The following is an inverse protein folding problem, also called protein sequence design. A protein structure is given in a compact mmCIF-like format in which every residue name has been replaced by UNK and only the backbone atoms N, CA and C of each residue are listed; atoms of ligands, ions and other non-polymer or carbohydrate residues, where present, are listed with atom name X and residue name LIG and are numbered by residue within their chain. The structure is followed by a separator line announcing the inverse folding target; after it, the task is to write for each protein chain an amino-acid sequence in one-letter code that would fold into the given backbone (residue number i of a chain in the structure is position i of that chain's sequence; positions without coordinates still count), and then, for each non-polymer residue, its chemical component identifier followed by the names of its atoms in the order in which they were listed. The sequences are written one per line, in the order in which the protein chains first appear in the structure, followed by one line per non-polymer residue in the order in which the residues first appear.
data_IF_313281709985
#
_entry.id   IF_313281709985
#
_cell.length_a   1.000
_cell.length_b   1.000
_cell.length_c   1.000
_cell.angle_alpha   90.00
_cell.angle_beta   90.00
_cell.angle_gamma   90.00
#
_symmetry.space_group_name_H-M   'P 1'
#
loop_
_entity.id
_entity.type
_entity.pdbx_description
1 polymer ?
#
# COMPACT_ATOMS: atom_id res chain seq x y z
N UNK A 1 0.66 15.36 1.92
CA UNK A 1 0.77 14.30 1.19
C UNK A 1 -0.49 13.74 2.05
N UNK A 2 -1.13 13.20 1.00
CA UNK A 2 -2.44 12.62 1.38
C UNK A 2 -2.64 11.03 0.77
N UNK A 3 -2.26 10.68 -0.21
CA UNK A 3 -2.41 9.20 -0.49
C UNK A 3 -1.14 8.76 -1.13
N UNK A 4 -0.90 7.30 -0.47
CA UNK A 4 0.19 6.71 -0.84
C UNK A 4 -0.28 5.16 -1.63
N UNK A 5 0.56 5.47 -3.04
CA UNK A 5 0.58 3.66 -3.31
C UNK A 5 1.69 3.00 -3.17
N UNK A 6 1.12 2.08 -2.91
CA UNK A 6 2.07 0.73 -2.41
C UNK A 6 2.28 -0.24 -3.77
N UNK A 7 3.06 -0.45 -4.58
CA UNK A 7 3.31 -1.96 -5.31
C UNK A 7 3.88 -2.84 -4.47
N UNK A 8 2.80 -4.18 -4.71
CA UNK A 8 3.97 -5.07 -3.54
C UNK A 8 2.33 -5.50 -2.69
N UNK A 9 2.16 -6.71 -2.40
CA UNK A 9 1.29 -7.02 -1.45
C UNK A 9 2.04 -8.21 -0.77
N UNK A 10 3.24 -8.25 -0.66
CA UNK A 10 3.94 -8.35 0.08
C UNK A 10 3.95 -8.36 1.32
N UNK A 11 5.05 -9.23 3.08
CA UNK A 11 5.29 -8.60 4.02
C UNK A 11 5.57 -7.34 4.08
N UNK A 12 6.49 -6.47 3.62
CA UNK A 12 6.98 -5.30 3.11
C UNK A 12 5.84 -4.21 2.77
N UNK A 13 5.11 -4.89 1.72
CA UNK A 13 4.31 -3.90 1.26
C UNK A 13 2.93 -3.46 2.62
N UNK A 14 3.07 -4.66 2.75
CA UNK A 14 1.60 -4.60 4.09
C UNK A 14 2.13 -4.14 5.14
N UNK A 15 3.06 -3.90 5.42
CA UNK A 15 3.40 -3.57 6.33
C UNK A 15 3.88 -1.61 6.47
N UNK A 16 4.22 -0.87 5.37
CA UNK A 16 4.15 0.08 4.80
C UNK A 16 2.61 0.63 4.73
N UNK A 17 1.48 -0.10 4.43
CA UNK A 17 0.33 -0.05 4.11
C UNK A 17 -0.20 0.41 5.57
N UNK A 18 0.13 -0.39 6.61
CA UNK A 18 -0.22 -0.37 7.34
C UNK A 18 0.01 0.77 8.53
N UNK A 19 1.01 0.90 8.11
CA UNK A 19 1.68 2.17 9.16
C UNK A 19 1.38 3.63 8.21
N UNK A 20 1.15 3.65 7.83
CA UNK A 20 0.61 4.66 6.61
C UNK A 20 -0.65 4.81 6.76
N UNK A 21 -1.92 3.78 6.92
CA UNK A 21 -2.72 4.03 7.35
C UNK A 21 -3.34 4.32 8.71
N UNK A 22 -2.51 4.19 9.77
CA UNK A 22 -2.56 4.35 11.25
C UNK A 22 -2.45 6.05 10.87
N UNK A 23 -1.56 6.31 10.28
CA UNK A 23 -1.20 7.84 10.32
C UNK A 23 -2.07 8.65 9.72
N UNK A 24 -2.85 8.27 9.48
CA UNK A 24 -4.27 8.61 8.63
C UNK A 24 -3.90 9.34 6.91
N UNK A 25 -3.25 8.59 6.66
CA UNK A 25 -2.81 8.60 4.83
C UNK A 25 -3.96 7.13 4.08
N UNK A 26 -4.28 7.61 3.19
CA UNK A 26 -5.16 6.96 2.22
C UNK A 26 -4.01 6.08 1.35
N UNK A 27 -4.51 4.34 1.30
CA UNK A 27 -3.64 3.66 0.70
C UNK A 27 -4.24 2.88 -0.41
N UNK A 28 -3.29 3.06 -1.49
CA UNK A 28 -3.71 2.10 -2.70
C UNK A 28 -2.82 0.99 -2.55
N UNK A 29 -2.77 -0.56 -2.29
CA UNK A 29 -2.27 -1.98 -2.53
C UNK A 29 -2.83 -1.87 -4.24
N UNK A 30 -1.49 -1.95 -4.94
CA UNK A 30 -1.68 -2.66 -6.24
C UNK A 30 -0.73 -4.18 -6.14
N UNK A 31 -1.56 -5.20 -6.88
CA UNK A 31 -0.61 -6.44 -6.92
C UNK A 31 -1.21 -7.35 -8.31
N UNK A 32 -0.32 -7.45 -8.89
CA UNK A 32 -0.67 -8.68 -9.85
C UNK A 32 -1.48 -9.81 -9.70
N UNK A 33 -1.56 -10.38 -8.25
CA UNK A 33 -2.12 -11.58 -7.93
C UNK A 33 -2.94 -10.87 -7.05
N UNK A 34 -4.64 -11.20 -6.97
CA UNK A 34 -5.78 -11.21 -5.98
C UNK A 34 -5.44 -11.49 -4.92
N UNK A 35 -4.91 -12.54 -4.66
CA UNK A 35 -4.66 -13.75 -3.77
C UNK A 35 -3.86 -12.79 -2.68
N UNK A 36 -2.61 -12.69 -3.43
CA UNK A 36 -2.01 -11.58 -2.29
C UNK A 36 -2.47 -10.27 -2.04
N UNK A 37 -3.29 -9.98 -2.37
CA UNK A 37 -3.50 -8.43 -2.05
C UNK A 37 -4.66 -8.83 -0.94
N UNK A 38 -5.42 -9.76 -0.85
CA UNK A 38 -6.48 -10.47 0.10
C UNK A 38 -6.02 -10.68 1.45
N UNK A 39 -4.65 -11.42 1.38
CA UNK A 39 -3.44 -12.23 1.99
C UNK A 39 -2.99 -10.65 3.24
N UNK A 40 -2.86 -9.70 2.30
CA UNK A 40 -2.05 -8.66 2.77
C UNK A 40 -3.44 -7.41 3.81
N UNK A 41 -4.34 -7.66 2.78
CA UNK A 41 -5.61 -6.69 3.72
C UNK A 41 -5.59 -7.44 5.03
N UNK A 42 -5.45 -8.99 5.11
CA UNK A 42 -6.04 -9.80 6.36
C UNK A 42 -4.82 -10.16 7.31
N UNK A 43 -3.60 -9.82 7.10
CA UNK A 43 -2.25 -9.22 7.79
C UNK A 43 -2.50 -8.06 8.85
N UNK A 44 -2.61 -7.05 8.05
CA UNK A 44 -3.04 -5.66 8.35
C UNK A 44 -4.01 -5.97 9.15
N UNK A 45 -5.09 -5.88 9.33
CA UNK A 45 -6.39 -6.34 9.91
C UNK A 45 -5.61 -7.27 11.34
N UNK A 46 -5.04 -8.03 11.29
CA UNK A 46 -4.76 -9.24 11.80
C UNK A 46 -3.47 -8.09 12.86
N UNK A 47 -2.77 -7.57 12.56
CA UNK A 47 -1.74 -6.92 13.23
C UNK A 47 -2.47 -5.04 13.96
N UNK A 48 -3.08 -4.95 13.18
CA UNK A 48 -4.22 -3.63 13.68
C UNK A 48 -5.06 -4.20 15.24
N UNK A 49 -5.70 -5.30 15.33
CA UNK A 49 -6.20 -6.13 15.89
C UNK A 49 -5.40 -6.45 17.27
N UNK A 50 -4.22 -6.64 17.01
CA UNK A 50 -2.99 -6.78 17.72
C UNK A 50 -2.81 -5.90 19.07
N UNK A 51 -2.59 -4.59 18.18
CA UNK A 51 -2.41 -3.37 18.84
C UNK A 51 -3.37 -2.37 19.84
N UNK A 52 -4.97 -3.13 18.91
CA UNK A 52 -6.06 -2.47 19.55
C UNK A 52 -5.69 -3.60 20.95
N UNK A 53 -6.11 -4.98 20.72
CA UNK A 53 -5.80 -5.92 22.14
C UNK A 53 -4.65 -5.35 22.97
N UNK A 54 -4.01 -4.99 22.52
CA UNK A 54 -3.16 -4.17 23.71
C UNK A 54 -2.85 -2.89 24.11
N UNK A 55 -4.26 -2.13 23.90
CA UNK A 55 -4.78 -1.11 24.12
C UNK A 55 -3.64 0.03 23.60
N UNK A 56 -3.23 -0.16 22.61
CA UNK A 56 -2.03 1.02 21.76
C UNK A 56 -2.36 1.05 20.78
N UNK A 57 -4.23 1.02 20.45
CA UNK A 57 -4.78 1.75 19.26
C UNK A 57 -6.05 1.19 19.57
N UNK A 58 -7.05 2.18 19.76
CA UNK A 58 -8.10 2.52 20.25
C UNK A 58 -9.04 1.58 18.80
N UNK A 59 -10.27 1.04 19.05
CA UNK A 59 -11.00 0.13 17.84
C UNK A 59 -11.94 0.98 17.00
N UNK A 60 -11.85 2.37 17.23
CA UNK A 60 -12.26 3.16 15.62
C UNK A 60 -11.39 3.56 15.15
N UNK A 61 -10.28 3.98 15.73
CA UNK A 61 -8.87 3.85 14.71
C UNK A 61 -8.45 2.83 13.90
N UNK A 62 -8.68 1.86 14.37
CA UNK A 62 -8.51 0.39 13.84
C UNK A 62 -9.86 0.28 12.54
N UNK A 63 -10.75 0.87 12.64
CA UNK A 63 -12.09 0.55 11.80
C UNK A 63 -11.46 1.92 10.58
N UNK A 64 -11.29 3.16 10.82
CA UNK A 64 -10.63 3.79 10.39
C UNK A 64 -9.03 3.91 9.52
N UNK A 65 -8.14 2.79 10.41
CA UNK A 65 -7.24 2.75 9.25
C UNK A 65 -7.41 1.99 8.06
N UNK A 66 -8.21 0.46 8.50
CA UNK A 66 -8.61 -0.23 7.61
C UNK A 66 -9.58 0.04 6.15
N UNK A 67 -10.39 1.49 6.71
CA UNK A 67 -11.01 1.85 5.51
C UNK A 67 -10.20 2.70 4.48
N UNK A 68 -9.23 3.02 4.72
CA UNK A 68 -8.39 3.87 4.10
C UNK A 68 -7.08 3.11 3.10
N UNK A 69 -7.33 1.89 3.35
CA UNK A 69 -6.72 0.70 2.10
C UNK A 69 -7.50 0.33 1.37
N UNK A 70 -7.22 0.42 0.33
CA UNK A 70 -7.88 -0.07 -0.86
C UNK A 70 -7.19 -1.06 -2.02
N UNK A 71 -7.54 -1.95 -2.86
CA UNK A 71 -6.43 -2.62 -3.40
C UNK A 71 -6.84 -2.47 -4.55
N UNK A 72 -6.06 -2.47 -5.51
CA UNK A 72 -6.95 -3.46 -6.62
C UNK A 72 -5.16 -3.98 -7.72
N UNK A 73 -5.41 -4.38 -8.70
CA UNK A 73 -4.37 -4.97 -9.97
C UNK A 73 -4.09 -4.07 -11.07
N UNK A 74 -4.48 -2.94 -11.25
CA UNK A 74 -3.90 -1.84 -11.98
C UNK A 74 -3.15 -0.78 -11.74
N UNK A 75 -2.30 -0.49 -12.23
CA UNK A 75 -1.52 0.33 -11.74
C UNK A 75 -2.74 2.15 -12.37
N UNK A 76 -3.58 1.86 -12.69
CA UNK A 76 -4.26 3.39 -12.98
C UNK A 76 -4.65 3.73 -11.99
N UNK A 77 -4.63 2.55 -10.63
CA UNK A 77 -5.56 3.25 -9.31
C UNK A 77 -4.50 4.28 -8.73
N UNK A 78 -2.78 4.57 -8.80
CA UNK A 78 -2.06 5.60 -8.74
C UNK A 78 -2.21 6.91 -9.28
N UNK A 79 -3.32 7.10 -10.62
CA UNK A 79 -3.63 8.33 -11.13
C UNK A 79 -3.63 9.35 -9.63
N UNK A 80 -3.72 9.63 -8.72
CA UNK A 80 -3.86 11.03 -7.65
C UNK A 80 -3.05 10.28 -6.60
N UNK A 81 -2.31 9.20 -6.78
CA UNK A 81 -1.41 9.28 -5.53
C UNK A 81 -0.64 10.29 -5.60
N UNK A 82 0.53 10.55 -4.31
CA UNK A 82 1.39 11.77 -4.29
C UNK A 82 2.82 11.09 -4.43
N UNK A 83 2.63 9.90 -3.61
CA UNK A 83 3.75 8.78 -3.48
C UNK A 83 3.41 7.78 -3.66
N UNK A 84 4.32 6.95 -4.80
CA UNK A 84 4.27 5.30 -4.80
C UNK A 84 5.43 4.74 -4.47
N UNK A 85 5.17 3.52 -3.67
CA UNK A 85 6.32 2.56 -3.28
C UNK A 85 6.33 1.58 -3.45
N UNK A 86 7.63 1.56 -4.33
CA UNK A 86 7.66 -0.03 -5.31
C UNK A 86 8.30 -0.89 -3.80
N UNK A 87 7.68 -1.45 -3.61
CA UNK A 87 7.92 -3.15 -2.56
C UNK A 87 7.87 -4.69 -2.96
N UNK A 88 7.50 -4.85 -4.85
CA UNK A 88 7.16 -5.82 -4.90
C UNK A 88 8.57 -6.61 -5.12
N UNK A 89 9.57 -6.13 -5.50
CA UNK A 89 10.79 -6.88 -5.48
C UNK A 89 12.22 -5.86 -5.36
N UNK A 90 13.10 -6.74 -5.37
CA UNK A 90 14.64 -6.28 -5.12
C UNK A 90 15.17 -6.70 -6.78
N UNK A 91 14.87 -7.55 -7.82
CA UNK A 91 15.31 -7.50 -9.21
C UNK A 91 15.02 -6.34 -10.22
N UNK A 92 16.02 -5.45 -10.61
CA UNK A 92 16.75 -4.37 -11.27
C UNK A 92 15.63 -4.40 -12.20
N UNK A 93 15.85 -5.52 -13.13
CA UNK A 93 15.08 -5.68 -14.73
C UNK A 93 13.61 -5.47 -14.10
N UNK A 94 13.33 -6.25 -13.19
CA UNK A 94 11.79 -6.39 -12.90
C UNK A 94 11.50 -5.00 -12.37
N UNK A 95 11.89 -4.44 -11.37
CA UNK A 95 11.48 -2.74 -11.34
C UNK A 95 11.61 -1.86 -11.93
N UNK A 96 12.70 -1.69 -13.09
CA UNK A 96 12.82 -1.15 -14.71
C UNK A 96 11.64 -1.31 -15.33
N UNK A 97 11.00 -2.57 -15.29
CA UNK A 97 9.36 -2.77 -16.28
C UNK A 97 8.45 -2.49 -15.54
N UNK A 98 8.29 -2.67 -14.29
CA UNK A 98 7.07 -2.15 -13.45
C UNK A 98 7.56 -0.66 -13.61
N UNK A 99 8.50 0.16 -13.24
CA UNK A 99 8.40 1.60 -13.65
C UNK A 99 7.72 2.23 -15.03
N UNK A 100 8.32 1.43 -15.90
CA UNK A 100 8.05 1.49 -17.63
C UNK A 100 6.28 1.23 -17.30
N UNK A 101 6.03 0.56 -17.15
CA UNK A 101 4.23 0.16 -16.94
C UNK A 101 3.27 1.22 -15.73
N UNK A 102 3.85 1.66 -14.88
CA UNK A 102 3.62 2.93 -13.83
C UNK A 102 3.96 4.13 -14.27
N UNK A 103 4.90 4.76 -15.12
CA UNK A 103 4.64 5.96 -15.28
C UNK A 103 4.04 6.56 -16.02
N UNK A 104 3.31 6.36 -16.78
CA UNK A 104 2.05 6.52 -17.84
C UNK A 104 0.79 6.92 -16.91
N UNK A 105 0.50 6.34 -15.58
CA UNK A 105 -0.42 6.47 -15.20
C UNK A 105 -0.17 7.37 -13.85
N UNK A 106 0.94 8.15 -13.09
CA UNK A 106 1.19 9.09 -12.46
C UNK A 106 1.11 10.28 -12.58
N UNK A 107 0.55 11.07 -11.76
CA UNK A 107 0.27 12.61 -11.79
C UNK A 107 2.00 12.95 -11.78
N UNK A 108 1.79 13.96 -12.80
CA UNK A 108 2.89 14.77 -12.72
C UNK A 108 4.07 15.25 -11.72
N UNK A 109 3.52 15.28 -10.74
CA UNK A 109 3.83 15.86 -9.45
C UNK A 109 4.31 14.79 -8.39
N UNK A 110 3.89 13.62 -8.47
CA UNK A 110 3.84 12.40 -7.74
C UNK A 110 5.81 12.02 -7.56
N UNK A 111 6.06 11.87 -6.26
CA UNK A 111 6.98 11.21 -5.63
C UNK A 111 6.71 9.35 -5.96
N UNK A 112 8.04 9.02 -6.30
CA UNK A 112 8.32 7.40 -6.70
C UNK A 112 9.32 7.46 -5.56
N UNK A 113 9.26 6.50 -4.22
CA UNK A 113 10.32 5.33 -3.68
C UNK A 113 10.27 4.05 -4.08
N UNK A 114 11.84 3.53 -4.13
CA UNK A 114 11.66 2.06 -4.43
C UNK A 114 12.84 1.83 -3.06
N UNK A 115 12.46 0.34 -2.81
CA UNK A 115 12.96 -0.37 -1.79
C UNK A 115 14.36 -0.95 -1.69
#
# INVERSE_FOLDING_TARGET
MRRIGVIGAGQMGSGIAHVCAVAGLDVRMVDVAEEALSRAVALVEHNLGRQTARGKLAEDDMRAALSRISTGTDYAAFGDCDLVIEAATENEEVKREVFKQLVPHLNADALIATN
#
